data_IF_494042890947
#
_entry.id   IF_494042890947
#
_cell.length_a   1.000
_cell.length_b   1.000
_cell.length_c   1.000
_cell.angle_alpha   90.00
_cell.angle_beta   90.00
_cell.angle_gamma   90.00
#
_symmetry.space_group_name_H-M   'P 1'
#
loop_
_entity.id
_entity.type
_entity.pdbx_description
1 polymer ?
#
# COMPACT_ATOMS: atom_id res chain seq x y z
N UNK A 1 1.95 -8.54 25.98
CA UNK A 1 2.91 -7.99 25.32
C UNK A 1 3.26 -8.64 23.91
N UNK A 2 2.68 -7.76 22.56
CA UNK A 2 3.03 -7.97 21.51
C UNK A 2 3.96 -7.53 20.63
N UNK A 3 4.78 -8.46 20.43
CA UNK A 3 6.13 -8.04 19.29
C UNK A 3 6.21 -7.91 17.98
N UNK A 4 5.21 -7.32 18.27
CA UNK A 4 5.46 -6.57 16.16
C UNK A 4 6.02 -7.16 15.22
N UNK A 5 7.96 -6.58 15.69
CA UNK A 5 8.67 -6.59 14.87
C UNK A 5 9.21 -6.68 14.19
N UNK A 6 9.44 -8.34 14.09
CA UNK A 6 10.13 -9.00 13.49
C UNK A 6 9.73 -10.23 11.96
N UNK A 7 8.07 -10.24 12.52
CA UNK A 7 7.61 -10.49 11.32
C UNK A 7 6.41 -10.34 10.80
N UNK A 8 6.12 -9.39 11.64
CA UNK A 8 4.69 -8.05 10.99
C UNK A 8 4.68 -7.33 9.85
N UNK A 9 3.08 -7.57 9.85
CA UNK A 9 3.07 -6.52 8.50
C UNK A 9 3.16 -5.28 8.97
N UNK A 10 4.23 -4.54 9.50
CA UNK A 10 4.37 -3.09 9.84
C UNK A 10 4.84 -2.59 8.60
N UNK A 11 4.26 -2.15 7.89
CA UNK A 11 4.56 -1.18 6.59
C UNK A 11 4.13 0.13 7.23
N UNK A 12 4.23 0.85 7.66
CA UNK A 12 3.80 1.65 8.90
C UNK A 12 5.25 2.40 9.33
N UNK A 13 5.96 2.07 10.21
CA UNK A 13 7.48 2.68 10.51
C UNK A 13 8.06 2.95 9.67
N UNK A 14 8.68 2.59 7.91
CA UNK A 14 9.32 2.98 7.22
C UNK A 14 8.82 4.50 6.14
N UNK A 15 7.51 4.32 6.28
CA UNK A 15 7.14 5.88 5.78
C UNK A 15 7.07 7.67 6.48
N UNK A 16 6.88 6.92 7.53
CA UNK A 16 6.34 8.37 8.62
C UNK A 16 7.83 8.96 8.96
N UNK A 17 9.08 8.15 9.40
CA UNK A 17 9.88 9.55 9.29
C UNK A 17 10.61 10.40 7.94
N UNK A 18 10.40 9.70 6.95
CA UNK A 18 10.95 10.87 5.73
C UNK A 18 9.49 11.92 5.44
N UNK A 19 8.16 11.84 5.92
CA UNK A 19 7.39 12.54 5.95
C UNK A 19 7.67 13.92 6.27
N UNK A 20 8.49 13.63 8.02
CA UNK A 20 8.74 14.97 8.84
C UNK A 20 9.80 16.00 8.75
N UNK A 21 10.75 15.61 7.20
CA UNK A 21 11.61 16.18 6.74
C UNK A 21 11.35 17.08 5.72
N UNK A 22 10.09 17.60 5.13
CA UNK A 22 9.80 18.43 3.46
C UNK A 22 10.10 18.20 2.78
N UNK A 23 10.88 16.71 2.53
CA UNK A 23 10.97 16.23 1.02
C UNK A 23 10.61 14.99 0.57
N UNK A 24 9.56 14.93 1.20
CA UNK A 24 8.36 14.16 0.54
C UNK A 24 7.06 14.13 0.35
N UNK A 25 6.57 15.06 -0.60
CA UNK A 25 4.92 14.84 -0.83
C UNK A 25 4.23 13.70 -0.89
N UNK A 26 4.70 12.58 -0.57
CA UNK A 26 3.96 11.18 -1.36
C UNK A 26 4.83 10.42 -1.00
N UNK A 27 4.42 9.03 -0.21
CA UNK A 27 4.92 7.72 -0.09
C UNK A 27 3.61 6.77 -0.52
N UNK A 28 4.39 5.62 -1.19
CA UNK A 28 3.47 4.60 -1.34
C UNK A 28 4.50 3.05 -1.24
N UNK A 29 3.48 1.96 -0.01
CA UNK A 29 3.93 1.21 0.10
C UNK A 29 3.16 0.12 -0.59
N UNK A 30 3.83 -0.82 -1.31
CA UNK A 30 3.07 -2.05 -1.70
C UNK A 30 3.88 -3.50 -1.15
N UNK A 31 2.82 -4.47 -1.30
CA UNK A 31 3.57 -5.78 -0.36
C UNK A 31 1.97 -7.04 -1.32
N UNK A 32 3.16 -7.47 -1.81
CA UNK A 32 2.42 -9.10 -2.20
C UNK A 32 3.10 -10.13 -1.65
N UNK A 33 2.41 -11.00 -1.17
CA UNK A 33 2.63 -12.12 -0.66
C UNK A 33 1.96 -13.19 -1.39
N UNK A 34 2.51 -14.24 -2.09
CA UNK A 34 1.81 -15.16 -2.53
C UNK A 34 0.59 -16.27 -1.45
N UNK A 35 -0.11 -16.77 -1.86
CA UNK A 35 -1.29 -17.75 -1.22
C UNK A 35 -0.89 -19.13 -0.81
N UNK A 36 0.62 -19.49 -1.14
CA UNK A 36 0.71 -20.62 -0.87
C UNK A 36 1.95 -20.21 0.47
N UNK A 37 2.04 -19.02 1.17
CA UNK A 37 2.82 -18.47 2.32
C UNK A 37 2.19 -18.90 3.30
N UNK A 38 2.68 -19.03 4.69
CA UNK A 38 2.28 -18.95 5.85
C UNK A 38 1.14 -18.05 6.19
N UNK A 39 1.49 -16.72 5.42
CA UNK A 39 0.58 -15.05 5.78
C UNK A 39 0.56 -14.28 5.03
N UNK A 40 -0.08 -15.33 3.57
CA UNK A 40 -0.27 -14.19 2.58
C UNK A 40 -1.17 -12.76 2.74
N UNK A 41 -0.62 -12.08 1.70
CA UNK A 41 -0.90 -10.34 2.07
C UNK A 41 -0.80 -9.71 0.36
N UNK A 42 -1.91 -8.84 0.67
CA UNK A 42 -1.74 -7.75 -0.45
C UNK A 42 -2.01 -6.70 0.23
N UNK A 43 -0.97 -5.59 -0.03
CA UNK A 43 -1.61 -4.23 0.84
C UNK A 43 -0.93 -2.97 -0.08
N UNK A 44 -1.52 -2.23 -0.60
CA UNK A 44 -1.23 -0.91 -0.92
C UNK A 44 -1.86 0.28 0.21
N UNK A 45 -0.32 0.89 0.62
CA UNK A 45 -0.39 2.41 1.68
C UNK A 45 -0.22 3.52 0.74
N UNK A 46 -0.74 4.63 1.01
CA UNK A 46 -0.43 5.78 0.72
C UNK A 46 -0.25 6.49 1.53
N UNK A 47 0.45 7.35 1.71
CA UNK A 47 0.72 8.34 2.50
C UNK A 47 1.23 9.90 1.83
N UNK A 48 0.13 10.56 2.39
CA UNK A 48 0.72 12.23 1.91
C UNK A 48 1.07 12.76 2.88
N UNK A 49 2.18 14.42 2.87
CA UNK A 49 2.15 14.88 3.85
C UNK A 49 1.37 16.16 4.21
N UNK A 50 0.63 15.52 4.98
CA UNK A 50 -0.95 16.57 5.62
C UNK A 50 -0.09 18.08 6.45
N UNK A 51 -0.74 18.80 5.72
CA UNK A 51 -0.30 20.04 6.55
C UNK A 51 -1.37 20.53 7.68
N UNK A 52 -2.37 19.40 7.74
CA UNK A 52 -3.35 19.76 9.03
C UNK A 52 -2.30 18.73 10.22
N UNK A 53 -2.40 19.39 11.39
CA UNK A 53 -2.34 18.76 12.75
C UNK A 53 -2.64 17.20 13.05
N UNK A 54 -3.40 16.82 12.23
CA UNK A 54 -3.57 15.33 12.23
C UNK A 54 -2.84 14.27 11.97
N UNK A 55 -2.15 13.77 12.82
CA UNK A 55 -0.85 12.92 12.26
C UNK A 55 -1.15 11.30 11.67
N UNK A 56 -2.19 11.51 10.96
CA UNK A 56 -2.51 10.67 9.96
C UNK A 56 -2.15 10.81 8.80
N UNK A 57 -0.66 10.12 8.68
CA UNK A 57 0.15 10.62 7.56
C UNK A 57 -0.93 9.63 5.96
N UNK A 58 -1.28 9.21 6.41
CA UNK A 58 -2.12 8.11 5.61
C UNK A 58 -3.60 8.54 4.83
N UNK A 59 -2.90 8.48 3.24
CA UNK A 59 -4.45 9.17 1.98
C UNK A 59 -5.24 7.94 2.34
N UNK A 60 -4.73 6.48 1.68
CA UNK A 60 -5.42 5.19 1.50
C UNK A 60 -4.21 4.39 2.00
N UNK A 61 -5.20 3.51 2.72
CA UNK A 61 -4.48 1.87 2.75
C UNK A 61 -5.53 0.72 2.39
N UNK A 62 -5.25 -0.22 1.47
CA UNK A 62 -6.08 -0.82 1.44
C UNK A 62 -5.52 -2.71 1.21
N UNK A 63 -5.75 -3.34 2.32
CA UNK A 63 -5.57 -4.85 2.65
C UNK A 63 -5.88 -5.66 2.76
N UNK A 64 -5.65 -6.88 1.82
CA UNK A 64 -6.19 -8.47 2.22
C UNK A 64 -5.12 -9.17 2.35
N UNK A 65 -5.06 -9.43 3.63
CA UNK A 65 -4.26 -10.72 4.27
C UNK A 65 -5.36 -11.65 5.36
N UNK A 66 -4.43 -12.93 4.98
CA UNK A 66 -4.47 -14.06 5.73
C UNK A 66 -3.49 -14.54 7.08
N UNK A 67 -4.18 -13.66 8.19
CA UNK A 67 -3.16 -14.14 9.70
C UNK A 67 -4.15 -15.09 9.89
N UNK A 68 -3.46 -16.46 10.16
CA UNK A 68 -3.86 -17.99 10.50
C UNK A 68 -4.72 -18.23 9.69
N UNK A 69 -5.62 -18.80 9.99
CA UNK A 69 -7.28 -19.94 9.46
C UNK A 69 -7.86 -18.49 8.57
N UNK A 70 -7.60 -17.57 8.72
CA UNK A 70 -9.33 -16.55 7.87
C UNK A 70 -8.17 -15.12 7.30
N UNK A 71 -9.36 -15.03 6.05
CA UNK A 71 -8.77 -13.88 5.08
C UNK A 71 -9.46 -12.43 5.57
N UNK A 72 -8.62 -11.85 5.75
CA UNK A 72 -9.61 -10.26 6.31
C UNK A 72 -9.26 -9.20 4.99
N UNK A 73 -10.63 -8.84 5.42
CA UNK A 73 -9.70 -7.40 4.43
C UNK A 73 -10.16 -5.73 5.20
N UNK A 74 -9.39 -5.08 5.22
CA UNK A 74 -9.12 -3.64 5.05
C UNK A 74 -9.17 -2.15 4.55
N UNK A 75 -10.34 -1.40 4.97
CA UNK A 75 -9.48 -0.45 3.69
C UNK A 75 -9.95 1.04 4.90
N UNK A 76 -9.17 1.61 4.96
CA UNK A 76 -8.99 3.01 5.26
C UNK A 76 -8.57 4.50 4.45
N UNK A 77 -9.35 5.69 4.69
CA UNK A 77 -9.32 6.57 3.85
C UNK A 77 -10.32 6.48 2.58
N UNK A 78 -10.53 7.89 2.13
CA UNK A 78 -11.18 7.83 0.68
C UNK A 78 -10.44 6.89 -0.36
N UNK A 79 -11.52 6.58 -0.61
CA UNK A 79 -10.78 5.74 -2.46
C UNK A 79 -10.17 6.91 -3.75
N UNK A 80 -9.20 5.51 -4.33
CA UNK A 80 -9.43 6.92 -5.38
C UNK A 80 -10.37 6.67 -6.63
N UNK A 81 -10.41 6.77 -7.46
CA UNK A 81 -11.35 7.15 -8.76
C UNK A 81 -11.25 5.94 -9.31
N UNK A 82 -9.90 5.22 -9.32
CA UNK A 82 -9.66 4.72 -10.31
C UNK A 82 -10.16 2.53 -9.66
N UNK A 83 -10.00 2.68 -8.31
CA UNK A 83 -10.54 1.77 -7.39
C UNK A 83 -11.32 0.63 -7.86
N UNK A 84 -11.61 0.04 -7.98
CA UNK A 84 -12.57 -1.07 -8.30
C UNK A 84 -13.44 -1.58 -7.42
N UNK A 85 -14.32 -0.78 -6.52
CA UNK A 85 -14.60 -1.13 -5.10
C UNK A 85 -15.87 -1.93 -5.29
N UNK A 86 -16.02 -2.27 -6.40
CA UNK A 86 -17.21 -3.36 -6.41
C UNK A 86 -16.50 -4.86 -5.56
N UNK A 87 -15.32 -5.19 -5.98
CA UNK A 87 -14.44 -6.51 -5.93
C UNK A 87 -14.35 -6.37 -4.53
N UNK A 88 -14.47 -5.09 -3.77
CA UNK A 88 -14.14 -5.08 -2.27
C UNK A 88 -15.50 -5.79 -1.05
N UNK A 89 -16.59 -6.14 -2.53
CA UNK A 89 -17.51 -6.40 -1.73
C UNK A 89 -17.55 -7.67 -2.40
N UNK A 90 -16.73 -8.63 -3.36
CA UNK A 90 -16.69 -10.06 -3.15
C UNK A 90 -16.74 -10.93 -2.32
N UNK A 91 -17.45 -12.02 -2.81
CA UNK A 91 -17.43 -13.33 -1.15
C UNK A 91 -16.55 -13.83 -1.14
N UNK A 92 -15.34 -13.88 -1.67
CA UNK A 92 -14.13 -14.36 -1.54
C UNK A 92 -13.33 -13.26 -1.51
N UNK A 93 -12.78 -12.95 0.31
CA UNK A 93 -12.23 -11.94 0.36
C UNK A 93 -10.55 -12.17 -0.26
N UNK A 94 -9.84 -13.12 -0.29
CA UNK A 94 -8.67 -13.00 -1.40
C UNK A 94 -8.87 -12.59 -2.43
N UNK A 95 -9.95 -12.55 -3.03
CA UNK A 95 -10.06 -12.01 -4.41
C UNK A 95 -11.12 -10.59 -4.45
N UNK A 96 -10.36 -10.14 -3.41
CA UNK A 96 -10.98 -8.10 -3.53
C UNK A 96 -9.86 -7.32 -3.23
N UNK A 97 -8.59 -7.78 -3.52
CA UNK A 97 -7.31 -7.20 -4.21
C UNK A 97 -6.57 -8.22 -4.13
N UNK A 98 -6.62 -8.94 -5.84
CA UNK A 98 -5.54 -9.40 -6.47
C UNK A 98 -4.21 -9.52 -7.02
N UNK A 99 -3.00 -9.75 -7.12
CA UNK A 99 -1.83 -9.25 -7.32
C UNK A 99 -2.06 -8.45 -8.98
N UNK A 100 -2.60 -8.84 -9.70
CA UNK A 100 -3.06 -8.09 -10.74
C UNK A 100 -3.88 -6.34 -10.61
N UNK A 101 -4.80 -7.05 -9.82
CA UNK A 101 -5.33 -5.30 -9.56
C UNK A 101 -4.38 -4.65 -8.75
N UNK A 102 -3.51 -5.03 -7.68
CA UNK A 102 -2.84 -4.05 -6.62
C UNK A 102 -1.90 -3.84 -7.65
N UNK A 103 -1.47 -3.98 -8.96
CA UNK A 103 -0.56 -4.27 -10.14
C UNK A 103 -0.84 -2.70 -10.82
N UNK A 104 -2.11 -3.00 -11.26
CA UNK A 104 -3.29 -2.00 -12.03
C UNK A 104 -3.48 -0.55 -11.13
N UNK A 105 -3.51 -0.54 -9.82
CA UNK A 105 -4.11 0.45 -9.01
C UNK A 105 -2.46 1.30 -8.94
N UNK A 106 -1.25 0.44 -8.69
CA UNK A 106 0.06 1.16 -8.92
C UNK A 106 0.21 1.82 -10.12
N UNK A 107 0.18 1.13 -10.78
CA UNK A 107 -0.26 1.41 -12.85
C UNK A 107 -1.02 3.11 -12.52
N UNK A 108 -1.86 2.96 -12.52
CA UNK A 108 -2.74 3.96 -12.53
C UNK A 108 -2.29 5.31 -11.28
N UNK A 109 -2.12 4.58 -10.29
CA UNK A 109 -1.96 5.63 -9.57
C UNK A 109 -0.25 6.55 -9.70
N UNK A 110 0.28 6.32 -11.23
CA UNK A 110 1.37 6.90 -11.77
C UNK A 110 2.77 6.26 -11.59
N UNK A 111 2.98 5.16 -10.65
CA UNK A 111 3.83 4.09 -10.26
C UNK A 111 4.55 3.06 -11.40
N UNK A 112 5.59 3.02 -11.98
CA UNK A 112 6.09 2.73 -13.11
C UNK A 112 6.33 0.88 -12.17
N UNK A 113 5.97 -0.10 -12.53
CA UNK A 113 5.83 -1.44 -12.13
C UNK A 113 5.99 -2.53 -13.40
N UNK A 114 6.98 -3.51 -13.21
CA UNK A 114 7.36 -4.05 -14.17
C UNK A 114 5.97 -5.10 -14.04
N UNK A 115 5.68 -5.97 -15.69
CA UNK A 115 4.86 -6.67 -15.78
C UNK A 115 4.83 -7.80 -14.37
N UNK A 116 6.37 -8.42 -13.75
CA UNK A 116 6.08 -8.91 -12.56
C UNK A 116 7.46 -8.42 -11.78
N UNK A 117 6.95 -7.80 -10.61
CA UNK A 117 7.77 -6.92 -9.86
C UNK A 117 8.05 -8.03 -8.78
N UNK A 118 9.39 -7.95 -8.74
CA UNK A 118 9.84 -8.44 -7.20
C UNK A 118 9.40 -7.89 -6.15
N UNK A 119 7.93 -8.75 -5.23
CA UNK A 119 8.07 -7.82 -4.25
C UNK A 119 8.73 -8.15 -2.75
N UNK A 120 9.49 -8.97 -3.10
CA UNK A 120 10.74 -9.17 -1.88
C UNK A 120 11.35 -7.61 -1.57
N UNK A 121 11.50 -6.76 -2.86
CA UNK A 121 12.16 -5.52 -2.71
C UNK A 121 11.24 -4.12 -2.59
N UNK A 122 11.96 -3.13 -1.21
CA UNK A 122 10.98 -2.55 -1.14
C UNK A 122 11.81 -1.23 -2.39
N UNK A 123 10.72 -0.19 -3.38
CA UNK A 123 11.48 0.34 -4.11
C UNK A 123 11.21 1.59 -3.99
N UNK A 124 12.02 2.98 -3.74
CA UNK A 124 11.86 4.20 -3.22
C UNK A 124 11.54 4.55 -4.31
N UNK A 125 10.40 5.41 -4.51
CA UNK A 125 10.10 6.51 -5.98
C UNK A 125 10.92 7.66 -5.62
N UNK A 126 12.10 8.36 -5.60
CA UNK A 126 12.20 9.64 -5.69
C UNK A 126 11.13 10.36 -6.90
N UNK A 127 10.63 11.74 -5.94
CA UNK A 127 9.76 12.34 -7.14
C UNK A 127 10.12 13.12 -8.16
N UNK A 128 10.05 12.70 -8.96
CA UNK A 128 9.68 13.02 -10.70
C UNK A 128 9.75 14.86 -10.49
N UNK A 129 10.77 15.68 -10.81
CA UNK A 129 10.88 16.85 -10.88
C UNK A 129 9.26 17.35 -11.44
N UNK A 130 9.25 18.30 -10.68
CA UNK A 130 7.72 19.23 -11.45
C UNK A 130 7.94 19.12 -12.81
N UNK A 131 6.93 19.64 -13.45
CA UNK A 131 7.00 20.06 -15.18
C UNK A 131 7.51 21.50 -15.03
N UNK A 132 7.47 22.20 -14.51
CA UNK A 132 7.95 23.40 -14.28
C UNK A 132 9.08 24.19 -13.81
N UNK A 133 10.06 22.95 -13.85
CA UNK A 133 11.41 23.44 -12.83
C UNK A 133 12.36 23.49 -13.75
N UNK A 134 12.38 23.99 -15.17
CA UNK A 134 13.31 23.77 -16.48
C UNK A 134 13.12 25.64 -16.68
#
# INVERSE_FOLDING_TARGET
MLNNAQNGTDLGVLPIATIGDGVCSRVVAALCVEDGHEYPARSLAVHEASTARDHSYSRRVVTVARDGSRWSFSGFGEPFEFEQLERYKARLIKKRLTPEVLCQYLADYGIPIEDSPDWGRAVLLEPLPLPWDV
#
